data_IF_944011637395
#
_entry.id   IF_944011637395
#
_cell.length_a   1.000
_cell.length_b   1.000
_cell.length_c   1.000
_cell.angle_alpha   90.00
_cell.angle_beta   90.00
_cell.angle_gamma   90.00
#
_symmetry.space_group_name_H-M   'P 1'
#
loop_
_entity.id
_entity.type
_entity.pdbx_description
1 polymer ?
#
# COMPACT_ATOMS: atom_id res chain seq x y z
N UNK A 1 59.21 15.91 -40.60
CA UNK A 1 58.28 16.46 -39.12
C UNK A 1 56.91 16.42 -39.72
N UNK A 2 56.35 15.43 -40.70
CA UNK A 2 55.08 14.94 -41.11
C UNK A 2 54.22 13.62 -39.96
N UNK A 3 55.27 12.72 -39.72
CA UNK A 3 54.62 11.40 -39.09
C UNK A 3 54.62 11.86 -37.74
N UNK A 4 55.06 12.92 -36.84
CA UNK A 4 54.78 13.25 -35.54
C UNK A 4 53.19 13.90 -35.44
N UNK A 5 52.63 14.78 -36.12
CA UNK A 5 51.76 15.66 -36.18
C UNK A 5 50.47 14.89 -36.33
N UNK A 6 50.44 13.99 -37.41
CA UNK A 6 49.66 12.74 -37.44
C UNK A 6 49.41 11.44 -36.20
N UNK A 7 50.57 11.33 -35.59
CA UNK A 7 50.27 10.91 -34.35
C UNK A 7 49.62 11.48 -33.20
N UNK A 8 50.00 12.38 -32.81
CA UNK A 8 49.20 13.47 -31.92
C UNK A 8 48.00 13.66 -31.87
N UNK A 9 47.73 13.83 -33.67
CA UNK A 9 46.37 13.63 -34.00
C UNK A 9 45.14 12.80 -33.76
N UNK A 10 45.73 11.39 -34.02
CA UNK A 10 44.77 10.28 -33.28
C UNK A 10 44.63 9.97 -31.96
N UNK A 11 46.06 10.46 -31.49
CA UNK A 11 45.58 10.22 -30.29
C UNK A 11 44.70 11.23 -29.49
N UNK A 12 44.71 12.62 -29.63
CA UNK A 12 43.77 13.48 -29.50
C UNK A 12 42.11 12.98 -29.76
N UNK A 13 41.93 12.09 -30.70
CA UNK A 13 40.53 11.87 -31.37
C UNK A 13 40.61 10.63 -30.40
N UNK A 14 40.95 9.99 -30.01
CA UNK A 14 41.22 8.90 -28.99
C UNK A 14 40.64 9.15 -27.78
N UNK A 15 40.96 9.80 -27.11
CA UNK A 15 40.78 10.78 -26.09
C UNK A 15 39.51 11.75 -26.07
N UNK A 16 39.16 12.16 -27.13
CA UNK A 16 37.50 12.47 -27.79
C UNK A 16 36.57 11.51 -27.25
N UNK A 17 37.19 10.55 -28.13
CA UNK A 17 36.00 9.96 -27.73
C UNK A 17 35.81 8.71 -26.46
N UNK A 18 36.87 8.90 -25.81
CA UNK A 18 36.71 8.29 -24.06
C UNK A 18 35.94 9.05 -23.08
N UNK A 19 36.13 10.38 -24.13
CA UNK A 19 35.00 11.71 -22.92
C UNK A 19 33.38 11.54 -23.43
N UNK A 20 33.66 11.10 -24.93
CA UNK A 20 31.92 11.26 -25.04
C UNK A 20 31.22 10.05 -24.64
N UNK A 21 32.05 9.14 -24.56
CA UNK A 21 31.18 7.45 -23.84
C UNK A 21 31.39 7.75 -22.55
N UNK A 22 32.25 8.12 -21.55
CA UNK A 22 31.44 8.60 -20.75
C UNK A 22 30.65 9.84 -20.09
N UNK A 23 30.22 10.63 -21.45
CA UNK A 23 29.26 11.50 -21.15
C UNK A 23 27.90 10.79 -21.23
N UNK A 24 27.85 9.74 -22.19
CA UNK A 24 27.15 9.16 -22.63
C UNK A 24 26.62 8.09 -21.49
N UNK A 25 27.49 7.69 -20.86
CA UNK A 25 27.54 6.58 -19.34
C UNK A 25 26.39 7.81 -18.54
N UNK A 26 27.09 8.56 -18.50
CA UNK A 26 26.77 9.56 -17.48
C UNK A 26 25.25 10.00 -17.50
N UNK A 27 24.80 10.47 -19.38
CA UNK A 27 23.29 10.66 -19.31
C UNK A 27 22.70 9.29 -19.35
N UNK A 28 23.05 7.90 -19.51
CA UNK A 28 22.19 7.09 -19.35
C UNK A 28 22.20 6.87 -18.05
N UNK A 29 22.77 7.02 -17.43
CA UNK A 29 22.92 6.59 -15.50
C UNK A 29 21.66 8.19 -15.15
N UNK A 30 21.62 9.32 -15.87
CA UNK A 30 20.53 10.23 -15.24
C UNK A 30 19.39 10.05 -16.05
N UNK A 31 19.26 9.19 -16.82
CA UNK A 31 17.63 9.01 -17.54
C UNK A 31 17.43 7.85 -16.56
N UNK A 32 18.27 6.35 -16.54
CA UNK A 32 17.68 5.64 -15.33
C UNK A 32 17.73 6.26 -14.17
N UNK A 33 18.22 7.12 -13.72
CA UNK A 33 17.92 7.82 -12.20
C UNK A 33 16.69 8.85 -11.93
N UNK A 34 15.96 8.98 -13.41
CA UNK A 34 14.60 9.19 -13.26
C UNK A 34 13.99 8.29 -13.61
N UNK A 35 14.02 7.44 -13.08
CA UNK A 35 12.73 6.99 -12.66
C UNK A 35 11.38 7.70 -11.75
N UNK A 36 10.68 8.71 -12.87
CA UNK A 36 9.47 9.01 -12.35
C UNK A 36 8.89 7.75 -11.19
N UNK A 37 8.63 7.96 -10.32
CA UNK A 37 7.84 6.97 -9.43
C UNK A 37 6.84 7.14 -10.09
N UNK A 38 6.30 5.76 -9.97
CA UNK A 38 5.25 5.67 -11.01
C UNK A 38 3.90 5.87 -10.49
N UNK A 39 3.53 7.16 -11.67
CA UNK A 39 2.17 7.87 -10.28
C UNK A 39 1.45 6.39 -10.22
N UNK A 40 1.33 6.66 -8.54
CA UNK A 40 0.72 5.52 -7.92
C UNK A 40 -0.44 5.97 -7.87
N UNK A 41 -1.26 5.81 -8.87
CA UNK A 41 -3.09 6.14 -8.51
C UNK A 41 -3.49 5.14 -7.21
N UNK A 42 -3.65 5.50 -6.22
CA UNK A 42 -4.22 4.62 -5.19
C UNK A 42 -5.66 4.42 -5.48
N UNK A 43 -5.91 3.32 -5.62
CA UNK A 43 -7.56 2.90 -5.34
C UNK A 43 -7.87 3.12 -4.24
N UNK A 44 -8.71 3.75 -3.51
CA UNK A 44 -9.57 4.31 -2.54
C UNK A 44 -10.88 3.43 -2.44
N UNK A 45 -11.30 2.64 -1.16
CA UNK A 45 -12.31 1.96 -0.78
C UNK A 45 -13.62 3.10 -0.87
N UNK A 46 -14.99 2.61 -1.24
CA UNK A 46 -15.69 3.86 -1.43
C UNK A 46 -16.42 3.71 -0.05
N UNK A 47 -16.65 5.28 0.67
CA UNK A 47 -17.00 5.27 2.18
C UNK A 47 -18.36 5.05 1.80
N UNK A 48 -18.79 4.70 2.82
CA UNK A 48 -20.38 4.50 3.21
C UNK A 48 -20.78 4.79 4.33
N UNK A 49 -22.01 6.13 3.85
CA UNK A 49 -22.53 6.66 5.09
C UNK A 49 -23.50 5.44 6.52
N UNK A 50 -22.42 5.43 7.12
CA UNK A 50 -22.85 4.66 8.65
C UNK A 50 -22.48 5.34 9.60
N UNK A 51 -23.25 5.76 10.56
CA UNK A 51 -22.38 6.29 11.68
C UNK A 51 -22.51 5.25 13.13
N UNK A 52 -21.10 5.13 12.95
CA UNK A 52 -20.95 4.45 14.94
C UNK A 52 -20.50 5.28 15.66
N UNK A 53 -21.82 5.27 16.46
CA UNK A 53 -22.34 6.39 17.52
C UNK A 53 -20.75 6.11 18.72
N UNK A 54 -19.83 5.51 18.86
CA UNK A 54 -18.49 5.06 20.16
C UNK A 54 -17.55 5.65 19.05
N UNK A 55 -17.37 5.96 18.20
CA UNK A 55 -15.55 6.60 17.57
C UNK A 55 -15.20 8.07 18.59
N UNK A 56 -14.97 7.93 19.79
CA UNK A 56 -14.16 8.83 20.60
C UNK A 56 -12.88 9.05 19.58
N UNK A 57 -12.62 10.45 19.03
CA UNK A 57 -11.32 10.99 18.52
C UNK A 57 -10.15 10.22 19.90
N UNK A 58 -9.45 9.31 19.68
CA UNK A 58 -8.14 8.62 19.91
C UNK A 58 -7.07 9.97 19.92
N UNK A 59 -5.66 9.25 20.61
CA UNK A 59 -4.27 10.37 20.43
C UNK A 59 -4.10 9.98 18.81
N UNK A 60 -3.69 11.12 18.10
CA UNK A 60 -2.82 10.84 16.50
C UNK A 60 -2.06 10.11 16.59
N UNK A 61 -1.31 9.58 17.69
CA UNK A 61 0.10 8.59 17.77
C UNK A 61 -0.40 7.79 17.60
N UNK A 62 -1.72 6.96 17.88
CA UNK A 62 -2.24 5.42 17.43
C UNK A 62 -3.46 5.50 16.43
N UNK A 63 -2.90 3.85 15.77
CA UNK A 63 -3.52 3.56 14.93
C UNK A 63 -5.32 2.91 15.88
N UNK A 64 -6.02 4.10 15.21
CA UNK A 64 -7.54 3.67 16.40
C UNK A 64 -8.80 3.12 14.94
N UNK A 65 -9.15 2.43 15.53
CA UNK A 65 -10.48 1.18 14.36
C UNK A 65 -11.49 0.97 15.34
N UNK A 66 -12.56 1.31 14.35
CA UNK A 66 -13.83 0.82 15.28
C UNK A 66 -13.85 -0.34 14.64
N UNK A 67 -13.56 -1.81 15.06
CA UNK A 67 -13.53 -3.35 15.23
C UNK A 67 -14.72 -3.88 16.25
N UNK A 68 -15.42 -4.65 15.66
CA UNK A 68 -16.20 -5.64 16.38
C UNK A 68 -15.82 -6.58 17.00
N UNK A 69 -16.02 -7.40 18.18
CA UNK A 69 -15.79 -8.43 18.93
C UNK A 69 -16.33 -9.28 17.95
N UNK A 70 -17.26 -9.56 17.41
CA UNK A 70 -17.84 -10.20 16.60
C UNK A 70 -18.73 -9.94 15.56
N UNK A 71 -18.51 -10.11 14.30
CA UNK A 71 -19.24 -9.82 12.86
C UNK A 71 -20.00 -10.94 12.36
N UNK A 72 -21.94 -10.27 12.76
CA UNK A 72 -22.62 -12.16 12.02
C UNK A 72 -22.58 -11.34 10.57
N UNK A 73 -22.74 -12.08 9.53
CA UNK A 73 -22.97 -11.94 8.13
C UNK A 73 -23.97 -13.49 7.95
N UNK A 74 -24.63 -13.28 6.82
CA UNK A 74 -25.60 -14.77 6.05
C UNK A 74 -25.41 -14.27 4.79
N UNK A 75 -26.57 -14.66 4.15
CA UNK A 75 -26.66 -15.51 3.23
C UNK A 75 -27.52 -13.62 2.26
N UNK A 76 -28.56 -13.60 3.03
CA UNK A 76 -29.04 -11.99 2.46
C UNK A 76 -28.44 -11.07 3.10
N UNK A 77 -27.26 -11.00 4.11
CA UNK A 77 -26.45 -9.91 4.41
C UNK A 77 -24.63 -10.65 4.55
N UNK A 78 -24.26 -10.87 3.20
CA UNK A 78 -23.02 -11.56 2.99
C UNK A 78 -22.01 -10.50 3.42
N UNK A 79 -21.73 -9.52 3.82
CA UNK A 79 -20.94 -8.41 4.28
C UNK A 79 -20.86 -7.54 5.68
N UNK A 80 -20.30 -7.70 6.30
CA UNK A 80 -19.79 -6.52 7.28
C UNK A 80 -19.29 -4.87 7.19
N UNK A 81 -19.11 -4.12 7.90
CA UNK A 81 -18.27 -2.82 8.27
C UNK A 81 -17.35 -2.99 8.79
N UNK A 82 -16.28 -2.20 8.83
CA UNK A 82 -15.53 -1.44 9.30
C UNK A 82 -14.88 -0.04 9.66
N UNK A 83 -15.18 0.38 10.48
CA UNK A 83 -15.14 1.75 10.55
C UNK A 83 -13.86 2.35 11.17
N UNK A 84 -13.00 3.64 9.90
CA UNK A 84 -11.65 3.84 10.30
C UNK A 84 -11.95 5.26 10.82
N UNK A 85 -11.39 6.10 11.44
CA UNK A 85 -12.00 7.15 12.26
C UNK A 85 -11.04 8.21 11.71
N UNK A 86 -11.54 9.80 11.52
CA UNK A 86 -11.01 10.93 10.69
C UNK A 86 -9.46 10.83 11.45
N UNK A 87 -9.40 10.97 12.66
CA UNK A 87 -8.20 11.26 13.47
C UNK A 87 -6.97 10.51 13.22
N UNK A 88 -6.99 9.19 12.41
CA UNK A 88 -5.82 8.85 11.70
C UNK A 88 -5.21 9.82 11.36
N UNK A 89 -3.93 9.73 11.13
CA UNK A 89 -2.94 10.11 9.53
C UNK A 89 -2.46 9.43 8.82
N UNK A 90 -3.43 8.29 8.43
CA UNK A 90 -2.69 7.47 7.55
C UNK A 90 -3.45 6.90 6.98
N UNK A 91 -3.29 6.17 5.52
CA UNK A 91 -4.06 5.47 5.08
C UNK A 91 -3.82 4.30 5.53
N UNK A 92 -5.15 3.20 5.00
CA UNK A 92 -4.70 1.95 5.69
C UNK A 92 -4.91 0.67 5.36
N UNK A 93 -4.37 -0.26 4.55
CA UNK A 93 -4.76 -1.74 4.00
C UNK A 93 -5.23 -2.94 4.92
N UNK A 94 -6.77 -3.69 4.89
CA UNK A 94 -6.57 -4.27 5.09
C UNK A 94 -6.34 -5.64 4.55
N UNK A 95 -5.70 -6.91 5.08
CA UNK A 95 -5.80 -8.05 4.82
C UNK A 95 -5.96 -9.55 5.50
N UNK A 96 -7.18 -10.45 4.76
CA UNK A 96 -7.74 -10.90 5.71
C UNK A 96 -6.38 -12.40 5.47
N UNK A 97 -6.75 -13.30 6.90
CA UNK A 97 -5.87 -14.65 6.17
C UNK A 97 -6.44 -15.77 6.98
N UNK A 98 -6.18 -16.92 6.19
CA UNK A 98 -6.86 -18.04 6.96
C UNK A 98 -6.00 -18.56 7.84
N UNK A 99 -6.39 -19.72 8.65
CA UNK A 99 -5.68 -20.09 10.07
C UNK A 99 -4.36 -20.59 9.35
N UNK A 100 -4.17 -21.16 7.80
CA UNK A 100 -2.73 -21.80 7.55
C UNK A 100 -2.29 -20.24 7.07
N UNK A 101 -2.66 -19.17 6.92
CA UNK A 101 -1.74 -17.96 6.55
C UNK A 101 -1.82 -17.56 4.40
N UNK A 102 -2.87 -18.44 4.59
CA UNK A 102 -3.20 -17.83 3.16
C UNK A 102 -4.18 -16.80 2.83
N UNK A 103 -3.75 -15.49 1.69
CA UNK A 103 -4.22 -14.27 1.87
C UNK A 103 -5.63 -14.44 0.81
N UNK A 104 -6.53 -14.55 2.08
CA UNK A 104 -8.27 -14.86 1.17
C UNK A 104 -8.76 -13.64 0.98
N UNK A 105 -8.71 -12.32 1.82
CA UNK A 105 -9.01 -11.19 1.10
C UNK A 105 -7.89 -9.78 1.12
N UNK A 106 -7.73 -8.61 0.63
CA UNK A 106 -7.37 -7.54 0.77
C UNK A 106 -7.92 -6.50 0.31
N UNK A 107 -8.18 -5.56 1.20
CA UNK A 107 -9.04 -4.09 0.73
C UNK A 107 -7.64 -3.22 -0.56
N UNK A 108 -8.32 -2.16 -0.71
CA UNK A 108 -7.67 -1.01 -1.18
C UNK A 108 -7.36 -0.07 -0.21
N UNK A 109 -6.78 1.39 -0.79
CA UNK A 109 -6.68 1.84 0.34
C UNK A 109 -7.76 2.59 1.33
N UNK A 110 -7.91 2.77 2.60
CA UNK A 110 -8.88 3.50 3.33
C UNK A 110 -8.58 4.52 3.58
N UNK A 111 -9.10 5.39 3.26
CA UNK A 111 -8.85 7.04 4.12
C UNK A 111 -9.66 7.13 5.38
N UNK A 112 -8.31 7.85 6.55
CA UNK A 112 -9.14 8.26 7.36
C UNK A 112 -10.58 8.81 6.87
N UNK A 113 -11.90 8.63 8.09
CA UNK A 113 -12.74 9.18 8.27
C UNK A 113 -14.29 8.31 7.43
N UNK A 114 -13.71 7.01 7.20
CA UNK A 114 -14.01 6.10 6.24
C UNK A 114 -14.78 4.55 6.48
N UNK A 115 -15.66 4.38 6.14
CA UNK A 115 -16.52 3.26 6.94
C UNK A 115 -16.39 2.12 5.80
N UNK A 116 -16.16 1.10 6.05
CA UNK A 116 -15.74 0.15 4.69
C UNK A 116 -16.48 -1.12 4.66
N UNK A 117 -17.27 -1.23 3.81
CA UNK A 117 -18.07 -2.67 3.57
C UNK A 117 -17.24 -3.83 2.96
N UNK A 118 -16.76 -4.91 3.81
CA UNK A 118 -16.27 -5.98 3.77
C UNK A 118 -16.91 -6.74 3.08
N UNK A 119 -16.78 -7.78 1.68
CA UNK A 119 -17.86 -8.57 1.78
C UNK A 119 -17.20 -9.88 1.86
N UNK A 120 -17.36 -10.19 3.42
CA UNK A 120 -17.27 -11.20 3.93
C UNK A 120 -17.45 -12.91 3.10
N UNK A 121 -18.90 -12.80 2.97
CA UNK A 121 -19.50 -13.77 2.06
C UNK A 121 -18.86 -14.40 0.77
N UNK A 122 -18.00 -13.90 0.34
CA UNK A 122 -16.79 -14.04 -0.85
C UNK A 122 -15.30 -14.87 -0.18
N UNK A 123 -14.95 -15.05 1.17
CA UNK A 123 -14.53 -15.58 1.66
C UNK A 123 -14.15 -15.99 3.14
N UNK A 124 -15.45 -15.77 3.70
CA UNK A 124 -15.72 -16.41 5.11
C UNK A 124 -16.81 -18.01 4.79
N UNK A 125 -16.24 -18.46 5.92
CA UNK A 125 -16.64 -19.94 5.95
C UNK A 125 -17.87 -19.88 6.33
N UNK A 126 -18.86 -20.91 6.51
CA UNK A 126 -20.06 -21.04 7.51
C UNK A 126 -19.92 -21.53 8.30
N UNK A 127 -20.43 -21.16 9.84
CA UNK A 127 -20.35 -20.75 11.17
C UNK A 127 -19.21 -19.99 11.48
N UNK A 128 -18.85 -20.05 13.17
CA UNK A 128 -18.09 -19.18 13.47
C UNK A 128 -16.62 -19.81 13.51
N UNK A 129 -15.94 -18.59 12.94
CA UNK A 129 -14.29 -18.42 12.84
C UNK A 129 -13.84 -17.36 12.73
N UNK A 130 -12.40 -17.84 13.23
CA UNK A 130 -11.65 -16.50 13.61
C UNK A 130 -10.92 -16.28 12.29
N UNK A 131 -10.33 -15.21 11.86
CA UNK A 131 -9.52 -14.38 10.79
C UNK A 131 -8.49 -13.67 11.11
N UNK A 132 -7.38 -14.02 10.77
CA UNK A 132 -6.44 -12.95 10.98
C UNK A 132 -6.26 -11.69 10.37
N UNK A 133 -6.48 -10.80 10.68
CA UNK A 133 -6.49 -9.63 9.83
C UNK A 133 -5.25 -8.71 10.03
N UNK A 134 -4.28 -8.45 8.87
CA UNK A 134 -3.11 -7.78 9.17
C UNK A 134 -3.12 -6.13 8.74
N UNK A 135 -3.11 -4.98 9.62
CA UNK A 135 -3.49 -3.88 9.22
C UNK A 135 -2.19 -2.88 8.78
N UNK A 136 -1.64 -2.41 7.32
CA UNK A 136 -0.99 -1.82 6.74
C UNK A 136 -1.08 -0.71 6.87
N UNK A 137 -0.22 0.54 7.66
CA UNK A 137 -0.39 2.06 7.57
C UNK A 137 0.87 2.79 6.43
N UNK A 138 -0.20 3.64 5.68
CA UNK A 138 0.95 3.76 4.92
C UNK A 138 1.02 5.55 4.76
N UNK A 139 1.76 6.23 4.81
CA UNK A 139 1.74 7.73 4.88
C UNK A 139 0.90 8.34 3.20
N UNK A 140 -0.05 9.14 3.77
CA UNK A 140 -0.97 9.70 2.63
C UNK A 140 -0.30 10.48 1.80
N UNK A 141 0.99 11.42 2.09
CA UNK A 141 1.50 12.02 1.25
C UNK A 141 2.30 11.18 0.01
N UNK A 142 3.29 10.23 0.44
CA UNK A 142 4.52 9.80 -0.12
C UNK A 142 4.03 8.24 -0.59
N UNK A 143 3.13 7.74 0.27
CA UNK A 143 2.47 6.34 -0.42
C UNK A 143 3.65 5.52 0.42
N UNK A 144 4.50 6.40 1.45
CA UNK A 144 5.60 4.77 1.77
C UNK A 144 4.75 3.78 3.14
N UNK A 145 5.37 2.48 2.93
CA UNK A 145 4.84 1.87 3.93
C UNK A 145 5.15 2.01 5.40
N UNK A 146 4.52 2.93 6.76
CA UNK A 146 5.15 3.18 7.70
C UNK A 146 4.98 2.30 8.54
N UNK A 147 3.75 1.30 8.65
CA UNK A 147 3.86 0.35 9.37
C UNK A 147 3.06 -1.33 8.87
N UNK A 148 3.35 -2.43 8.75
CA UNK A 148 2.74 -3.83 8.42
C UNK A 148 2.65 -4.76 9.18
N UNK A 149 2.79 -3.92 10.41
CA UNK A 149 2.78 -5.23 11.73
C UNK A 149 0.96 -5.37 12.73
N UNK A 150 0.37 -4.27 12.67
CA UNK A 150 -0.67 -4.72 13.39
C UNK A 150 -1.60 -5.68 13.20
N UNK A 151 -1.35 -7.13 13.78
CA UNK A 151 -2.61 -7.85 13.02
C UNK A 151 -3.73 -7.78 14.30
N UNK A 152 -4.97 -8.38 14.02
CA UNK A 152 -5.82 -8.37 14.78
C UNK A 152 -7.02 -9.87 14.50
N UNK A 153 -7.07 -10.50 15.65
CA UNK A 153 -8.05 -11.44 15.24
C UNK A 153 -9.80 -11.07 15.51
N UNK A 154 -10.11 -11.13 14.35
CA UNK A 154 -11.08 -11.54 14.32
C UNK A 154 -12.45 -12.34 14.40
N UNK A 155 -13.56 -12.17 14.53
CA UNK A 155 -14.30 -13.02 15.07
C UNK A 155 -15.43 -12.92 13.70
N UNK A 156 -15.86 -13.83 12.96
CA UNK A 156 -17.06 -13.55 12.17
C UNK A 156 -18.16 -15.25 12.08
N UNK A 157 -18.86 -14.76 12.13
CA UNK A 157 -20.65 -15.68 12.38
C UNK A 157 -20.85 -15.56 10.94
N UNK A 158 -20.98 -16.84 10.25
CA UNK A 158 -22.09 -16.99 9.19
C UNK A 158 -23.04 -18.14 8.55
N UNK A 159 -24.33 -17.39 8.91
CA UNK A 159 -25.43 -18.20 9.19
C UNK A 159 -25.71 -18.88 7.68
#
# INVERSE_FOLDING_TARGET
MDKQKKEQKKKKNRWLLWILLILLILLLFWRCSREEAPDFIREYEEHIERQYDNMEAGDNARLNMAVSQLYEISDKQPFFYIGYPENNGYDIVLSFFSDSGELLYQTKYIAPGTNVKIPGGDFVEKGLREYSCNIAAYDQETGELISDSVQVIMKIQYD
#
